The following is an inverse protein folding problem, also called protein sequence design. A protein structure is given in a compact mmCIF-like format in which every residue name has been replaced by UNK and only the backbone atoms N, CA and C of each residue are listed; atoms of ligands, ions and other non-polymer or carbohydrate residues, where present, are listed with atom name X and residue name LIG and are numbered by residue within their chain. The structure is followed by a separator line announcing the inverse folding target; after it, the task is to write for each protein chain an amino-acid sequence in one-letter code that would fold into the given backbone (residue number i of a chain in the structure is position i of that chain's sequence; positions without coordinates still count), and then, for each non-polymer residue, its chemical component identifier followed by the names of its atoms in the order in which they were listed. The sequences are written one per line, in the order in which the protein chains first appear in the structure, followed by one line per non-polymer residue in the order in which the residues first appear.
data_IF_926050828709
#
_entry.id   IF_926050828709
#
_cell.length_a   1.000
_cell.length_b   1.000
_cell.length_c   1.000
_cell.angle_alpha   90.00
_cell.angle_beta   90.00
_cell.angle_gamma   90.00
#
_symmetry.space_group_name_H-M   'P 1'
#
loop_
_entity.id
_entity.type
_entity.pdbx_description
1 polymer ?
#
# COMPACT_ATOMS: atom_id res chain seq x y z
N UNK A 1 4.60 -4.82 -1.55
CA UNK A 1 3.54 -4.28 -0.42
C UNK A 1 3.32 -2.96 -0.49
N UNK A 2 1.73 -2.30 0.30
CA UNK A 2 1.64 -1.36 -0.20
C UNK A 2 1.11 -0.37 1.32
N UNK A 3 1.62 0.43 2.11
CA UNK A 3 1.22 1.22 3.11
C UNK A 3 0.63 2.67 2.64
N UNK A 4 -0.29 3.06 3.19
CA UNK A 4 -0.82 4.11 2.85
C UNK A 4 -0.54 5.19 4.35
N UNK A 5 0.05 5.83 4.03
CA UNK A 5 0.21 7.48 5.11
C UNK A 5 -0.63 8.53 4.85
N UNK A 6 -1.22 9.17 5.91
CA UNK A 6 -2.02 10.47 6.16
C UNK A 6 -0.91 11.58 7.16
N UNK A 7 -0.82 12.66 6.71
CA UNK A 7 0.06 13.63 6.90
C UNK A 7 -1.27 14.21 8.05
N UNK A 8 -0.37 15.13 9.12
CA UNK A 8 -1.20 16.10 9.70
C UNK A 8 -2.21 17.11 8.83
N UNK A 9 -1.62 17.37 7.47
CA UNK A 9 -2.64 18.36 7.06
C UNK A 9 -3.88 17.37 5.78
N UNK A 10 -3.60 15.84 5.79
CA UNK A 10 -4.85 15.06 5.47
C UNK A 10 -4.17 14.47 4.10
N UNK A 11 -3.02 15.14 3.58
CA UNK A 11 -2.35 14.83 2.72
C UNK A 11 -2.13 12.96 2.54
N UNK A 12 -2.06 12.42 1.78
CA UNK A 12 -2.04 11.46 1.39
C UNK A 12 -0.67 10.42 0.85
N UNK A 13 0.13 9.85 1.57
CA UNK A 13 1.90 9.04 0.68
C UNK A 13 1.48 7.35 0.80
N UNK A 14 1.42 6.86 -0.64
CA UNK A 14 1.31 5.41 -0.61
C UNK A 14 3.14 4.91 -1.16
N UNK A 15 3.51 4.46 -0.15
CA UNK A 15 5.06 4.08 -0.12
C UNK A 15 4.49 2.30 -0.38
N UNK A 16 5.30 2.47 -1.68
CA UNK A 16 5.33 0.94 -2.39
C UNK A 16 6.77 0.17 -1.84
N UNK A 17 6.75 -0.81 -1.37
CA UNK A 17 7.84 -2.03 -1.22
C UNK A 17 7.89 -3.12 -2.20
N UNK A 18 9.22 -3.18 -2.82
CA UNK A 18 9.27 -5.09 -2.66
C UNK A 18 9.48 -5.77 -1.27
N UNK A 19 8.77 -6.46 -0.92
CA UNK A 19 8.77 -7.51 -0.17
C UNK A 19 9.13 -8.77 -0.65
N UNK A 20 10.34 -9.22 -0.13
CA UNK A 20 10.93 -10.36 -0.04
C UNK A 20 9.64 -11.83 0.21
N UNK A 21 9.20 -12.46 -0.46
CA UNK A 21 8.45 -13.56 -0.45
C UNK A 21 8.76 -14.68 0.57
N UNK A 22 8.24 -14.49 1.99
CA UNK A 22 8.44 -15.41 2.82
C UNK A 22 7.60 -16.43 2.99
N UNK A 23 8.77 -17.79 3.26
CA UNK A 23 8.21 -19.12 3.26
C UNK A 23 8.33 -19.91 4.00
N UNK A 24 8.25 -19.54 5.55
CA UNK A 24 8.41 -19.62 6.73
C UNK A 24 7.45 -19.42 7.93
N UNK A 25 7.42 -20.61 8.83
CA UNK A 25 6.78 -20.29 9.48
C UNK A 25 6.98 -20.27 10.89
N UNK A 26 8.42 -19.26 11.31
CA UNK A 26 9.07 -18.93 12.15
C UNK A 26 8.77 -17.74 12.90
N UNK A 27 7.97 -17.53 14.06
CA UNK A 27 7.97 -15.94 14.63
C UNK A 27 8.92 -15.02 14.12
N UNK A 28 10.14 -15.45 14.96
CA UNK A 28 11.74 -14.34 14.51
C UNK A 28 11.90 -14.20 13.00
N UNK A 29 10.73 -14.74 12.08
CA UNK A 29 11.36 -14.52 10.86
C UNK A 29 10.22 -13.20 10.15
N UNK A 30 8.79 -13.03 10.73
CA UNK A 30 7.60 -12.46 10.81
C UNK A 30 8.17 -11.20 11.34
N UNK A 31 9.03 -11.01 12.56
CA UNK A 31 8.96 -10.05 13.26
C UNK A 31 10.53 -9.13 12.64
N UNK A 32 11.55 -9.89 11.99
CA UNK A 32 11.99 -9.42 11.04
C UNK A 32 11.99 -8.90 9.95
N UNK A 33 10.79 -9.56 8.85
CA UNK A 33 10.20 -8.95 7.72
C UNK A 33 9.37 -7.71 8.22
N UNK A 34 8.91 -7.48 9.07
CA UNK A 34 8.03 -6.48 9.27
C UNK A 34 9.07 -5.49 10.09
N UNK A 35 10.16 -5.53 10.61
CA UNK A 35 11.38 -4.55 10.88
C UNK A 35 11.52 -4.10 9.66
N UNK A 36 11.97 -4.79 8.71
CA UNK A 36 12.91 -4.55 7.59
C UNK A 36 11.68 -3.50 6.19
N UNK A 37 10.50 -4.14 6.59
CA UNK A 37 9.60 -3.40 5.90
C UNK A 37 9.24 -1.85 6.42
N UNK A 38 9.64 -1.80 7.61
CA UNK A 38 9.27 -0.53 8.34
C UNK A 38 10.56 0.21 7.92
N UNK A 39 11.55 -0.33 8.16
CA UNK A 39 13.27 0.05 7.36
C UNK A 39 12.74 0.67 6.10
N UNK A 40 12.30 0.07 5.14
CA UNK A 40 12.58 0.19 4.07
C UNK A 40 11.39 1.36 3.39
N UNK A 41 9.98 1.33 4.33
CA UNK A 41 9.32 2.73 4.16
C UNK A 41 10.10 4.13 4.74
N UNK A 42 10.54 3.73 5.86
CA UNK A 42 11.43 5.01 6.36
C UNK A 42 12.27 5.52 5.46
N UNK A 43 12.94 4.65 4.63
CA UNK A 43 14.33 5.21 3.68
C UNK A 43 13.16 5.38 2.74
N UNK A 44 11.90 5.01 2.07
CA UNK A 44 11.25 5.85 0.93
C UNK A 44 10.91 7.11 1.36
N UNK A 45 10.19 7.31 2.42
CA UNK A 45 9.45 8.60 3.37
C UNK A 45 10.98 10.13 3.32
N UNK A 46 11.89 9.10 3.85
CA UNK A 46 13.60 10.45 4.22
C UNK A 46 14.33 10.55 2.74
N UNK A 47 14.41 9.74 1.75
CA UNK A 47 14.81 9.87 0.40
C UNK A 47 13.74 11.25 -0.65
N UNK A 48 12.23 10.82 -0.09
CA UNK A 48 11.59 11.71 -0.72
C UNK A 48 11.65 13.42 -0.02
N UNK A 49 12.52 13.26 0.74
CA UNK A 49 12.97 14.63 1.69
C UNK A 49 11.57 14.84 3.11
N UNK A 50 11.01 13.76 3.07
CA UNK A 50 9.58 13.44 4.11
C UNK A 50 10.07 13.43 5.54
N UNK A 51 9.61 13.58 6.95
CA UNK A 51 9.73 13.10 8.33
C UNK A 51 8.91 12.43 8.80
N UNK A 52 9.31 11.08 8.77
CA UNK A 52 8.44 9.78 8.92
C UNK A 52 7.36 9.74 10.19
N UNK A 53 8.30 10.56 11.01
CA UNK A 53 7.10 10.45 12.12
C UNK A 53 5.92 11.86 12.27
N UNK A 54 6.09 12.19 11.03
CA UNK A 54 4.69 13.05 10.50
C UNK A 54 3.91 12.67 9.88
N UNK A 55 3.98 11.36 9.99
CA UNK A 55 2.91 10.29 8.84
C UNK A 55 2.38 9.40 10.06
N UNK A 56 1.18 8.72 9.89
CA UNK A 56 0.02 8.20 10.92
C UNK A 56 -0.05 6.64 9.62
N UNK A 57 0.25 6.10 9.37
CA UNK A 57 -0.27 4.36 8.59
C UNK A 57 -2.04 4.11 8.94
N UNK A 58 -2.34 4.44 7.67
CA UNK A 58 -3.79 4.75 7.58
C UNK A 58 -4.31 3.24 6.79
N UNK A 59 -3.64 2.76 6.06
CA UNK A 59 -3.82 1.39 5.58
C UNK A 59 -2.64 0.42 4.77
N UNK A 60 -2.75 -0.77 5.07
CA UNK A 60 -2.04 -1.79 4.58
C UNK A 60 -2.51 -2.54 3.49
N UNK A 61 -1.43 -3.20 2.67
CA UNK A 61 -2.35 -4.29 1.81
C UNK A 61 -2.32 -5.77 2.60
N UNK A 62 -3.64 -5.97 2.20
CA UNK A 62 -3.44 -7.32 2.56
C UNK A 62 -3.88 -8.10 1.49
N UNK A 63 -3.35 -9.55 1.59
CA UNK A 63 -3.01 -10.28 0.31
C UNK A 63 -2.72 -9.63 -0.93
N UNK A 64 -2.26 -10.20 -1.79
CA UNK A 64 -2.47 -9.69 -3.47
C UNK A 64 -2.98 -8.20 -3.77
N UNK A 65 -2.39 -7.50 -4.74
CA UNK A 65 -3.10 -6.18 -4.95
C UNK A 65 -4.06 -6.66 -6.10
N UNK A 66 -4.89 -6.15 -5.59
CA UNK A 66 -6.07 -6.35 -7.13
C UNK A 66 -5.85 -4.83 -8.24
N UNK A 67 -5.63 -5.62 -8.96
CA UNK A 67 -5.58 -4.09 -9.97
C UNK A 67 -3.99 -4.17 -10.84
N UNK A 68 -3.46 -5.17 -10.96
CA UNK A 68 -1.70 -5.15 -10.67
C UNK A 68 -0.49 -4.50 -11.78
N UNK A 69 -1.46 -3.17 -12.18
CA UNK A 69 -0.68 -2.09 -12.77
C UNK A 69 0.77 -2.00 -12.08
N UNK A 70 0.73 -1.70 -10.98
CA UNK A 70 1.99 -1.61 -10.15
C UNK A 70 3.31 -2.06 -10.18
N UNK A 71 3.04 -3.19 -10.51
CA UNK A 71 4.48 -3.83 -10.86
C UNK A 71 5.06 -4.24 -12.36
N UNK A 72 4.26 -3.95 -13.58
CA UNK A 72 4.17 -3.96 -14.64
C UNK A 72 5.02 -3.02 -15.08
N UNK A 73 5.92 -2.44 -14.59
CA UNK A 73 7.50 -1.73 -15.51
C UNK A 73 7.09 0.20 -15.21
N UNK A 74 5.83 0.50 -14.58
CA UNK A 74 6.30 1.55 -14.29
C UNK A 74 5.25 2.09 -13.78
N UNK A 75 5.58 2.75 -12.18
CA UNK A 75 4.80 3.30 -11.39
C UNK A 75 4.27 4.84 -11.37
N UNK A 76 2.69 5.41 -11.38
CA UNK A 76 2.84 6.52 -11.62
C UNK A 76 2.90 7.73 -10.51
N UNK A 77 2.98 8.63 -10.38
CA UNK A 77 3.81 9.94 -9.39
C UNK A 77 2.59 10.00 -8.46
N UNK A 78 1.53 9.94 -8.94
CA UNK A 78 0.19 9.96 -8.30
C UNK A 78 -1.17 8.81 -8.71
N UNK A 79 -1.78 8.47 -7.72
CA UNK A 79 -3.33 7.67 -7.84
C UNK A 79 -4.31 7.77 -7.22
N UNK A 80 -5.20 7.25 -7.51
CA UNK A 80 -6.37 7.16 -6.51
C UNK A 80 -6.08 5.93 -5.74
N UNK A 81 -5.79 5.82 -4.33
CA UNK A 81 -6.15 4.39 -3.23
C UNK A 81 -7.59 4.47 -2.77
N UNK A 82 -8.01 3.15 -2.99
CA UNK A 82 -9.09 2.64 -2.32
C UNK A 82 -8.83 1.99 -1.39
N UNK A 83 -9.77 2.49 -0.26
CA UNK A 83 -9.06 1.37 1.05
C UNK A 83 -10.58 1.47 1.59
N UNK A 84 -10.76 0.16 2.53
CA UNK A 84 -12.07 -0.21 3.33
C UNK A 84 -11.52 -0.28 4.73
N UNK A 85 -12.25 0.38 5.81
CA UNK A 85 -12.54 0.23 7.01
C UNK A 85 -12.76 -1.54 7.36
N UNK A 86 -11.70 -1.48 9.11
CA UNK A 86 -12.39 -3.38 9.29
C UNK A 86 -12.53 -2.79 10.73
N UNK A 87 -13.50 -3.82 10.97
CA UNK A 87 -14.51 -4.12 12.10
C UNK A 87 -13.13 -4.07 13.02
N UNK A 88 -12.30 -4.40 13.25
CA UNK A 88 -10.97 -4.26 14.21
C UNK A 88 -10.17 -2.88 14.82
N UNK A 89 -10.32 -1.99 13.54
CA UNK A 89 -9.85 -0.66 13.56
C UNK A 89 -8.59 -0.59 12.30
N UNK A 90 -7.64 0.42 12.89
CA UNK A 90 -6.51 0.43 11.50
C UNK A 90 -5.51 -0.08 11.95
N UNK A 91 -4.72 -0.76 11.17
CA UNK A 91 -5.17 -0.36 9.53
C UNK A 91 -5.38 -0.92 8.75
N UNK A 92 -6.09 -0.07 7.82
CA UNK A 92 -7.42 -0.41 6.52
C UNK A 92 -6.55 -1.12 5.50
N UNK A 93 -7.80 -1.98 5.13
CA UNK A 93 -7.72 -3.22 3.71
C UNK A 93 -7.40 -1.96 2.68
N UNK A 94 -6.27 -2.14 2.06
CA UNK A 94 -5.97 -1.42 0.67
C UNK A 94 -5.91 -2.07 0.00
N UNK A 95 -6.42 -2.17 -1.10
CA UNK A 95 -6.65 -3.32 -2.60
C UNK A 95 -6.19 -3.02 -4.06
N UNK A 96 -5.57 -1.83 -3.46
CA UNK A 96 -4.83 -1.49 -5.01
C UNK A 96 -4.67 0.33 -5.22
N UNK A 97 -4.20 0.34 -6.42
CA UNK A 97 -4.46 2.07 -7.06
C UNK A 97 -5.61 1.84 -8.47
N UNK A 98 -6.16 2.92 -8.48
CA UNK A 98 -7.41 2.93 -9.37
C UNK A 98 -7.96 1.95 -9.58
N UNK A 99 -8.49 1.16 -8.47
CA UNK A 99 -9.52 -0.15 -8.24
C UNK A 99 -10.79 0.81 -8.07
N UNK A 100 -11.86 0.42 -8.95
CA UNK A 100 -12.98 0.62 -9.16
C UNK A 100 -14.11 0.04 -7.58
N UNK A 101 -14.85 0.75 -7.21
CA UNK A 101 -15.75 -0.07 -5.85
C UNK A 101 -15.85 -1.14 -6.24
N UNK A 102 -16.74 -1.68 -7.48
CA UNK A 102 -16.88 -3.17 -7.73
C UNK A 102 -15.68 -3.67 -7.69
N UNK A 103 -14.95 -3.97 -8.74
CA UNK A 103 -13.56 -4.65 -8.22
C UNK A 103 -13.14 -4.83 -7.09
N UNK A 104 -13.50 -3.83 -6.06
CA UNK A 104 -12.58 -3.93 -4.74
C UNK A 104 -13.40 -5.07 -3.94
N UNK A 105 -14.81 -4.94 -4.07
CA UNK A 105 -15.70 -5.80 -3.10
C UNK A 105 -15.82 -7.03 -3.76
N UNK A 106 -15.80 -7.22 -5.32
CA UNK A 106 -15.66 -8.42 -5.60
C UNK A 106 -14.45 -9.08 -5.40
N UNK A 107 -13.39 -9.07 -5.32
CA UNK A 107 -11.84 -9.31 -5.04
C UNK A 107 -12.59 -9.72 -3.10
N UNK A 108 -12.79 -9.26 -2.40
CA UNK A 108 -13.18 -9.37 -1.00
C UNK A 108 -14.47 -10.58 -0.83
N UNK A 109 -15.43 -10.94 -1.75
CA UNK A 109 -16.11 -11.54 -1.88
C UNK A 109 -15.56 -12.63 -2.28
N UNK A 110 -14.52 -12.75 -3.14
CA UNK A 110 -13.41 -14.42 -3.47
C UNK A 110 -12.64 -14.76 -3.08
N UNK A 111 -11.87 -13.88 -1.79
CA UNK A 111 -11.56 -14.17 -1.20
C UNK A 111 -11.80 -14.45 0.86
N UNK A 112 -11.93 -15.77 1.53
CA UNK A 112 -12.51 -15.65 2.73
C UNK A 112 -10.59 -15.20 3.42
N UNK A 113 -9.81 -15.08 3.32
CA UNK A 113 -9.14 -14.62 4.09
C UNK A 113 -9.52 -12.89 4.55
N UNK A 114 -9.78 -12.46 3.19
CA UNK A 114 -10.35 -10.85 3.08
C UNK A 114 -11.49 -10.47 3.82
N UNK A 115 -12.63 -11.09 3.63
CA UNK A 115 -13.71 -11.32 3.70
C UNK A 115 -13.48 -11.45 5.71
N UNK A 116 -12.95 -12.55 6.31
CA UNK A 116 -12.68 -12.34 7.81
C UNK A 116 -12.57 -11.32 8.30
N UNK A 117 -11.55 -10.41 7.15
CA UNK A 117 -10.98 -8.94 7.92
C UNK A 117 -12.51 -8.00 8.46
N UNK A 118 -13.34 -8.30 7.86
CA UNK A 118 -14.78 -8.20 8.33
C UNK A 118 -15.16 -6.22 7.39
N UNK A 119 -14.28 -6.07 6.40
CA UNK A 119 -14.38 -4.11 5.67
C UNK A 119 -15.88 -4.20 5.87
N UNK A 120 -15.58 -3.14 5.48
CA UNK A 120 -17.22 -2.25 6.17
C UNK A 120 -17.13 -0.92 5.13
N UNK A 121 -17.76 -0.99 4.40
CA UNK A 121 -18.71 -0.25 3.52
C UNK A 121 -19.01 1.21 4.03
N UNK A 122 -18.77 2.32 3.66
CA UNK A 122 -18.47 2.54 2.18
C UNK A 122 -17.15 2.45 1.55
N UNK A 123 -16.71 1.96 1.20
CA UNK A 123 -14.73 2.28 0.55
C UNK A 123 -14.27 4.36 0.36
N UNK A 124 -13.76 3.91 0.99
CA UNK A 124 -12.74 4.89 0.93
C UNK A 124 -11.98 5.20 -0.02
N UNK A 125 -12.15 6.67 -0.96
CA UNK A 125 -10.98 6.70 -1.82
C UNK A 125 -10.26 8.05 -2.00
N UNK A 126 -8.77 8.20 -1.93
CA UNK A 126 -8.21 9.33 -1.94
C UNK A 126 -6.97 9.15 -2.87
N UNK A 127 -6.72 10.41 -3.46
CA UNK A 127 -5.26 11.19 -4.28
C UNK A 127 -4.21 10.98 -3.09
N UNK A 128 -3.58 10.23 -3.37
CA UNK A 128 -2.22 10.03 -2.97
C UNK A 128 -0.79 10.02 -3.63
N UNK A 129 0.37 11.00 -3.33
CA UNK A 129 1.16 10.84 -3.91
C UNK A 129 1.52 9.33 -3.93
N UNK A 130 2.40 8.44 -4.58
CA UNK A 130 3.00 7.27 -4.86
C UNK A 130 4.37 7.56 -4.72
N UNK A 131 5.56 6.65 -3.54
CA UNK A 131 6.62 6.94 -3.33
C UNK A 131 7.03 5.41 -3.29
N UNK A 132 8.29 5.03 -4.16
CA UNK A 132 8.82 3.65 -4.64
C UNK A 132 10.05 3.47 -3.56
N UNK A 133 10.24 2.06 -3.74
CA UNK A 133 12.03 1.55 -2.76
C UNK A 133 12.58 2.52 -4.09
N UNK A 134 14.26 2.40 -3.84
CA UNK A 134 15.08 2.85 -5.18
C UNK A 134 14.85 1.40 -6.43
N UNK A 135 15.08 1.87 -7.26
CA UNK A 135 15.23 0.71 -8.20
C UNK A 135 13.40 0.54 -9.41
N UNK A 136 12.52 0.99 -8.67
CA UNK A 136 11.56 0.82 -9.69
C UNK A 136 11.42 2.51 -10.34
N UNK A 137 11.27 1.85 -11.89
CA UNK A 137 11.19 2.99 -12.83
C UNK A 137 9.39 4.05 -12.64
N UNK A 138 9.48 5.21 -12.77
CA UNK A 138 8.46 5.77 -12.47
C UNK A 138 7.62 5.88 -14.52
N UNK A 139 6.75 6.05 -14.56
CA UNK A 139 6.02 5.97 -16.17
C UNK A 139 6.77 7.18 -16.70
N UNK A 140 6.36 8.59 -16.21
CA UNK A 140 7.33 9.67 -16.98
C UNK A 140 8.82 9.84 -17.15
N UNK A 141 9.34 9.18 -16.15
CA UNK A 141 10.98 8.56 -17.09
C UNK A 141 11.19 8.32 -18.08
N UNK A 142 10.40 7.18 -18.38
CA UNK A 142 10.39 6.02 -19.53
C UNK A 142 9.82 7.25 -21.25
N UNK A 143 9.34 8.12 -20.68
CA UNK A 143 9.31 9.19 -22.06
C UNK A 143 9.79 10.39 -22.23
N UNK A 144 11.23 9.75 -21.94
CA UNK A 144 11.99 11.14 -21.72
C UNK A 144 13.58 10.44 -22.82
N UNK A 145 13.15 9.47 -23.37
CA UNK A 145 14.33 8.70 -24.24
C UNK A 145 13.90 8.56 -25.51
#
# INVERSE_FOLDING_TARGET
MFRLYRDSSGSHVLCCARFSEFSGWVADEEISAQRELDNTVDSILREASLIPEAFTLVGEQQGYPVGDRLFDSTVPRSGSVSYAFQQAGAPWIVLGLDVSTEEFWAEVEDDDDLEALGPLSPLTTVTAVILTAPGWTHHDDVRSL
#
